data_IF_706551452722
#
_entry.id   IF_706551452722
#
_cell.length_a   1.000
_cell.length_b   1.000
_cell.length_c   1.000
_cell.angle_alpha   90.00
_cell.angle_beta   90.00
_cell.angle_gamma   90.00
#
_symmetry.space_group_name_H-M   'P 1'
#
loop_
_entity.id
_entity.type
_entity.pdbx_description
1 polymer ?
#
# COMPACT_ATOMS: atom_id res chain seq x y z
N UNK A 1 -13.74 19.33 20.34
CA UNK A 1 -12.85 18.37 19.59
C UNK A 1 -13.81 17.51 18.53
N UNK A 2 -15.00 17.93 17.59
CA UNK A 2 -15.54 17.64 17.22
C UNK A 2 -15.45 17.21 15.89
N UNK A 3 -15.22 15.93 15.29
CA UNK A 3 -14.50 15.64 14.21
C UNK A 3 -15.94 15.37 13.19
N UNK A 4 -16.28 16.13 12.17
CA UNK A 4 -17.55 16.08 11.22
C UNK A 4 -16.33 15.50 10.18
N UNK A 5 -15.95 14.10 10.80
CA UNK A 5 -15.72 13.47 9.57
C UNK A 5 -16.83 13.12 8.73
N UNK A 6 -17.11 13.58 7.28
CA UNK A 6 -17.65 12.84 6.25
C UNK A 6 -17.83 11.15 6.63
N UNK A 7 -18.97 10.90 6.28
CA UNK A 7 -19.17 9.52 6.38
C UNK A 7 -17.81 8.70 5.62
N UNK A 8 -16.45 8.70 5.90
CA UNK A 8 -16.02 7.93 5.24
C UNK A 8 -15.99 6.11 5.59
N UNK A 9 -16.83 5.88 4.50
CA UNK A 9 -16.67 4.24 4.26
C UNK A 9 -15.71 4.52 3.81
N UNK A 10 -14.22 4.09 4.04
CA UNK A 10 -13.01 3.59 3.42
C UNK A 10 -13.57 2.49 2.63
N UNK A 11 -13.94 2.16 1.71
CA UNK A 11 -13.53 0.84 0.98
C UNK A 11 -12.40 0.84 0.95
N UNK A 12 -11.68 -0.23 1.96
CA UNK A 12 -10.75 -0.90 2.13
C UNK A 12 -10.87 -1.74 0.55
N UNK A 13 -9.62 -1.84 -0.12
CA UNK A 13 -9.52 -2.33 -1.36
C UNK A 13 -10.20 -3.81 -1.14
N UNK A 14 -10.82 -4.29 -1.40
CA UNK A 14 -11.46 -5.76 -1.48
C UNK A 14 -10.09 -6.79 -1.19
N UNK A 15 -8.89 -6.37 -1.53
CA UNK A 15 -7.63 -7.18 -0.96
C UNK A 15 -7.85 -7.36 0.06
N UNK A 16 -8.15 -6.41 1.19
CA UNK A 16 -7.33 -6.20 2.54
C UNK A 16 -7.80 -7.09 3.21
N UNK A 17 -7.96 -8.17 3.40
CA UNK A 17 -8.71 -9.77 4.48
C UNK A 17 -8.44 -9.06 5.95
N UNK A 18 -9.71 -9.13 6.81
CA UNK A 18 -9.65 -9.27 8.05
C UNK A 18 -8.60 -10.26 9.00
N UNK A 19 -7.01 -10.51 8.45
CA UNK A 19 -6.28 -11.43 8.64
C UNK A 19 -5.52 -10.18 9.97
N UNK A 20 -4.76 -10.92 10.98
CA UNK A 20 -4.49 -10.64 11.88
C UNK A 20 -3.06 -10.18 11.59
N UNK A 21 -2.52 -10.88 10.51
CA UNK A 21 -1.20 -10.06 9.63
C UNK A 21 -1.92 -9.01 8.86
N UNK A 22 -1.27 -8.22 8.08
CA UNK A 22 -1.31 -7.61 7.25
C UNK A 22 0.16 -6.93 6.90
N UNK A 23 0.35 -6.46 5.78
CA UNK A 23 0.94 -6.04 4.73
C UNK A 23 2.16 -4.43 5.37
N UNK A 24 1.07 -4.46 6.63
CA UNK A 24 1.11 -2.81 7.63
C UNK A 24 2.39 -3.43 8.76
N UNK A 25 2.32 -4.81 9.10
CA UNK A 25 3.21 -4.76 9.73
C UNK A 25 4.64 -5.41 9.30
N UNK A 26 5.17 -5.11 8.07
CA UNK A 26 6.23 -4.84 7.29
C UNK A 26 7.12 -3.33 7.82
N UNK A 27 7.93 -2.88 7.71
CA UNK A 27 9.07 -2.03 7.79
C UNK A 27 9.05 -1.49 6.03
N UNK A 28 9.48 -0.47 6.20
CA UNK A 28 9.66 0.69 5.00
C UNK A 28 10.51 -0.02 3.63
N UNK A 29 9.88 -0.25 3.19
CA UNK A 29 10.70 -1.64 2.03
C UNK A 29 11.10 -2.67 2.30
N UNK A 30 10.59 -3.21 3.13
CA UNK A 30 10.41 -4.52 3.08
C UNK A 30 9.43 -5.43 2.15
N UNK A 31 9.68 -6.54 2.26
CA UNK A 31 9.10 -7.08 1.08
C UNK A 31 8.45 -8.64 1.73
N UNK A 32 7.26 -8.81 1.32
CA UNK A 32 7.16 -10.19 1.72
C UNK A 32 7.25 -11.24 1.06
N UNK A 33 8.08 -12.73 1.45
CA UNK A 33 8.87 -13.36 0.65
C UNK A 33 7.84 -14.50 0.19
N UNK A 34 7.65 -15.05 1.32
CA UNK A 34 6.74 -16.58 0.86
C UNK A 34 6.37 -16.55 2.55
N UNK A 35 5.74 -17.51 2.49
CA UNK A 35 4.53 -17.95 4.14
C UNK A 35 4.89 -19.83 4.25
N UNK A 36 4.61 -20.37 5.32
CA UNK A 36 4.91 -22.07 5.19
C UNK A 36 3.44 -21.75 6.84
N UNK A 37 3.16 -23.23 7.02
CA UNK A 37 2.57 -23.59 7.96
C UNK A 37 3.31 -23.85 8.80
N UNK A 38 3.61 -23.53 10.15
CA UNK A 38 4.66 -24.56 10.74
C UNK A 38 4.30 -24.28 12.34
N UNK A 39 4.84 -24.80 13.50
CA UNK A 39 4.69 -25.09 14.75
C UNK A 39 6.05 -24.62 15.38
N UNK A 40 5.57 -23.73 16.24
CA UNK A 40 6.19 -23.13 17.17
C UNK A 40 6.66 -23.90 18.43
N UNK A 41 7.73 -24.20 18.40
CA UNK A 41 8.20 -25.66 19.71
C UNK A 41 8.67 -25.34 20.59
N UNK A 42 8.05 -24.59 21.87
CA UNK A 42 8.54 -24.23 23.45
C UNK A 42 8.73 -25.78 23.97
N UNK A 43 10.02 -25.74 24.23
CA UNK A 43 10.55 -27.00 25.22
C UNK A 43 10.10 -26.45 26.63
N UNK A 44 9.22 -26.60 27.50
CA UNK A 44 9.56 -26.90 29.02
C UNK A 44 10.21 -27.72 29.33
N UNK A 45 10.50 -27.80 30.31
CA UNK A 45 11.58 -28.47 31.17
C UNK A 45 11.71 -30.05 31.03
N UNK A 46 12.41 -30.69 31.11
CA UNK A 46 12.69 -32.45 30.48
C UNK A 46 11.61 -33.43 31.10
N UNK A 47 10.79 -32.79 32.01
CA UNK A 47 9.70 -33.42 32.56
C UNK A 47 8.49 -33.69 31.46
N UNK A 48 8.28 -32.45 30.58
CA UNK A 48 6.85 -32.37 29.81
C UNK A 48 7.03 -32.41 28.16
N UNK A 49 5.99 -32.88 27.71
CA UNK A 49 6.60 -32.83 26.54
C UNK A 49 6.67 -31.69 26.01
N UNK A 50 7.13 -30.99 25.02
CA UNK A 50 7.33 -30.08 24.29
C UNK A 50 6.03 -29.53 23.58
N UNK A 51 5.67 -28.13 24.24
CA UNK A 51 4.35 -27.28 23.52
C UNK A 51 4.36 -26.71 21.92
N UNK A 52 3.56 -27.08 21.40
CA UNK A 52 3.66 -26.97 20.02
C UNK A 52 2.35 -25.83 19.86
N UNK A 53 2.53 -24.90 19.33
CA UNK A 53 2.05 -23.68 18.65
C UNK A 53 1.96 -23.59 17.25
N UNK A 54 0.59 -24.17 16.88
CA UNK A 54 1.08 -23.93 15.15
C UNK A 54 0.52 -22.92 14.21
N UNK A 55 1.10 -22.54 13.30
CA UNK A 55 0.31 -20.74 13.20
C UNK A 55 1.21 -20.50 11.90
N UNK A 56 0.81 -19.54 10.61
CA UNK A 56 1.63 -19.08 10.03
C UNK A 56 3.35 -18.86 10.09
N UNK A 57 4.26 -19.12 9.36
CA UNK A 57 5.84 -18.69 9.39
C UNK A 57 6.06 -17.91 8.00
N UNK A 58 5.88 -16.62 8.32
CA UNK A 58 6.11 -15.74 7.43
C UNK A 58 7.88 -15.40 6.93
N UNK A 59 7.61 -15.16 5.53
CA UNK A 59 9.03 -14.81 5.77
C UNK A 59 9.37 -13.72 4.78
N UNK A 60 10.48 -12.97 5.64
CA UNK A 60 10.09 -11.34 5.22
C UNK A 60 11.57 -10.37 4.80
N UNK A 61 12.17 -9.98 3.46
CA UNK A 61 12.63 -9.49 3.24
C UNK A 61 14.19 -8.93 4.43
N UNK A 62 13.50 -8.07 5.58
CA UNK A 62 14.26 -7.87 6.89
C UNK A 62 13.83 -8.59 8.00
N UNK A 63 13.10 -9.37 8.13
CA UNK A 63 12.89 -10.39 8.93
C UNK A 63 11.56 -11.57 8.75
N UNK A 64 11.31 -12.17 10.44
CA UNK A 64 11.12 -13.40 10.40
C UNK A 64 9.39 -13.33 11.32
N UNK A 65 8.03 -13.22 10.26
CA UNK A 65 6.79 -12.92 11.29
C UNK A 65 6.41 -14.06 11.61
N UNK A 66 5.72 -14.75 12.88
CA UNK A 66 5.29 -15.90 13.27
C UNK A 66 3.61 -15.29 13.61
N UNK A 67 2.71 -16.02 13.57
CA UNK A 67 1.42 -15.01 12.96
C UNK A 67 0.90 -16.77 13.69
N UNK A 68 0.47 -16.99 15.15
CA UNK A 68 -0.17 -18.05 15.91
C UNK A 68 -1.59 -18.31 15.20
N UNK A 69 -2.13 -19.62 15.19
CA UNK A 69 -3.85 -19.51 15.14
C UNK A 69 -4.24 -19.71 15.90
N UNK A 70 -3.62 -19.36 16.96
CA UNK A 70 -4.22 -19.11 18.37
C UNK A 70 -4.22 -17.67 18.73
N UNK A 71 -5.56 -17.31 18.57
CA UNK A 71 -5.17 -15.24 18.70
C UNK A 71 -5.04 -14.70 19.98
N UNK A 72 -5.13 -15.49 21.39
CA UNK A 72 -4.73 -15.10 22.49
C UNK A 72 -3.09 -14.77 22.76
N UNK A 73 -2.57 -15.94 22.30
CA UNK A 73 -0.97 -15.74 21.81
C UNK A 73 -0.57 -14.76 20.56
N UNK A 74 0.19 -14.00 21.08
CA UNK A 74 0.88 -12.80 20.29
C UNK A 74 1.07 -13.28 18.33
N UNK A 75 1.42 -12.35 17.90
CA UNK A 75 2.28 -12.50 16.41
C UNK A 75 3.79 -11.83 17.18
N UNK A 76 4.30 -12.97 16.55
CA UNK A 76 5.92 -12.20 16.99
C UNK A 76 6.95 -11.87 15.64
N UNK A 77 7.41 -10.94 15.50
CA UNK A 77 8.85 -10.69 14.33
C UNK A 77 10.00 -10.61 14.95
N UNK A 78 10.43 -11.27 14.52
CA UNK A 78 12.17 -11.46 14.42
C UNK A 78 13.39 -10.66 13.63
N UNK A 79 13.80 -9.47 13.81
CA UNK A 79 14.35 -8.76 12.82
C UNK A 79 15.65 -9.43 12.69
N UNK A 80 16.18 -9.60 11.58
CA UNK A 80 17.42 -9.64 10.97
C UNK A 80 18.81 -8.89 11.29
N UNK A 81 18.61 -7.45 11.25
CA UNK A 81 18.91 -6.42 11.71
C UNK A 81 20.09 -6.59 12.85
N UNK A 82 21.05 -6.57 13.01
CA UNK A 82 21.66 -6.82 14.56
C UNK A 82 21.37 -5.33 15.38
N UNK A 83 20.47 -4.26 14.77
CA UNK A 83 20.18 -3.33 15.42
C UNK A 83 19.00 -3.57 15.98
N UNK A 84 18.47 -4.54 15.65
CA UNK A 84 16.59 -4.60 16.52
C UNK A 84 16.88 -5.88 17.10
N UNK A 85 17.83 -6.18 18.42
CA UNK A 85 18.51 -7.19 18.80
C UNK A 85 17.42 -7.58 20.16
N UNK A 86 16.16 -8.59 19.55
CA UNK A 86 14.94 -9.33 20.78
C UNK A 86 14.19 -9.55 18.96
N UNK A 87 12.94 -9.90 20.04
CA UNK A 87 11.90 -10.34 19.73
C UNK A 87 10.32 -9.30 19.85
N UNK A 88 9.57 -8.47 18.88
CA UNK A 88 8.91 -7.77 19.08
C UNK A 88 7.30 -8.66 18.55
N UNK A 89 6.90 -8.61 19.76
CA UNK A 89 5.45 -9.15 19.96
C UNK A 89 4.47 -7.98 19.64
N UNK A 90 3.41 -8.44 18.93
CA UNK A 90 2.47 -7.55 18.23
C UNK A 90 0.57 -7.97 18.70
N UNK A 91 -0.02 -7.70 18.62
CA UNK A 91 -1.20 -7.96 18.48
C UNK A 91 -1.94 -9.22 19.72
N UNK A 92 -1.36 -9.13 20.85
CA UNK A 92 -1.66 -10.04 21.88
C UNK A 92 -3.03 -9.67 22.17
N UNK A 93 -3.72 -11.50 21.92
CA UNK A 93 -5.25 -11.55 22.03
C UNK A 93 -6.07 -10.49 21.03
N UNK A 94 -5.38 -10.28 19.72
CA UNK A 94 -6.40 -9.85 18.90
C UNK A 94 -6.31 -8.03 19.07
N UNK A 95 -5.89 -7.92 20.76
CA UNK A 95 -5.76 -6.54 20.77
C UNK A 95 -4.85 -5.30 19.89
N UNK A 96 -5.14 -4.40 19.48
CA UNK A 96 -3.95 -3.41 18.94
C UNK A 96 -3.44 -2.49 20.31
N UNK A 97 -2.25 -2.79 20.58
CA UNK A 97 -1.57 -2.55 21.73
C UNK A 97 -0.19 -1.53 21.69
N UNK A 98 0.33 -0.79 22.45
CA UNK A 98 2.39 -0.76 21.90
C UNK A 98 2.76 -2.04 22.66
N UNK A 99 3.54 -2.26 20.95
CA UNK A 99 4.65 -3.58 20.67
C UNK A 99 5.51 -3.65 22.39
N UNK A 100 5.57 -5.22 22.70
CA UNK A 100 6.03 -5.58 23.54
C UNK A 100 7.22 -6.32 23.03
N UNK A 101 8.87 -5.45 23.58
CA UNK A 101 10.10 -5.59 22.49
C UNK A 101 10.91 -6.61 24.03
N UNK A 102 11.68 -7.73 23.65
CA UNK A 102 11.99 -8.09 24.78
C UNK A 102 13.36 -8.32 23.83
N UNK A 103 14.41 -7.94 24.47
CA UNK A 103 15.55 -7.57 23.86
C UNK A 103 16.44 -8.95 24.31
N UNK A 104 17.53 -9.13 23.85
CA UNK A 104 18.55 -10.29 23.99
C UNK A 104 18.67 -11.30 23.44
N UNK A 105 19.28 -12.37 23.36
CA UNK A 105 19.69 -14.09 22.69
C UNK A 105 18.42 -14.56 23.03
N UNK A 106 17.40 -14.71 21.72
CA UNK A 106 17.03 -16.12 22.11
C UNK A 106 16.81 -17.30 20.97
N UNK A 107 16.73 -18.35 20.99
CA UNK A 107 16.43 -19.22 20.27
C UNK A 107 15.02 -19.42 20.23
N UNK A 108 14.66 -20.05 19.34
CA UNK A 108 13.06 -20.27 18.61
C UNK A 108 13.35 -21.29 17.69
N UNK A 109 12.11 -22.32 18.01
CA UNK A 109 12.58 -23.60 17.01
C UNK A 109 11.23 -23.52 16.56
N UNK A 110 11.06 -23.80 15.17
CA UNK A 110 10.46 -24.30 14.41
C UNK A 110 10.15 -25.17 13.35
N UNK A 111 9.35 -26.07 13.78
CA UNK A 111 9.23 -27.21 12.74
C UNK A 111 7.83 -27.03 11.74
N UNK A 112 8.24 -27.00 10.80
CA UNK A 112 7.39 -26.45 9.13
C UNK A 112 6.62 -28.09 8.93
N UNK A 113 5.20 -27.78 8.55
CA UNK A 113 4.48 -29.02 8.51
C UNK A 113 4.64 -29.33 7.02
N UNK A 114 5.70 -28.69 5.87
CA UNK A 114 5.80 -29.30 4.78
C UNK A 114 7.39 -29.67 4.86
N UNK A 115 7.66 -30.90 5.51
CA UNK A 115 9.15 -31.23 5.42
C UNK A 115 10.21 -30.85 4.56
N UNK A 116 9.99 -31.19 3.35
CA UNK A 116 10.34 -31.07 2.07
C UNK A 116 10.90 -29.80 2.09
N UNK A 117 10.43 -28.67 2.00
CA UNK A 117 10.77 -27.16 2.14
C UNK A 117 11.57 -26.49 3.00
N UNK A 118 11.48 -27.22 4.12
CA UNK A 118 12.63 -26.92 5.23
C UNK A 118 13.92 -26.16 4.68
N UNK A 119 14.76 -27.46 4.08
CA UNK A 119 15.64 -26.78 3.16
C UNK A 119 15.92 -25.28 2.98
N UNK A 120 14.76 -25.06 1.38
CA UNK A 120 14.42 -24.46 0.83
C UNK A 120 14.63 -22.70 1.65
N UNK A 121 13.73 -22.65 2.50
CA UNK A 121 13.23 -22.18 3.71
C UNK A 121 14.69 -21.39 4.36
N UNK A 122 15.14 -22.33 4.76
CA UNK A 122 16.86 -22.01 5.62
C UNK A 122 17.62 -21.49 4.49
N UNK A 123 17.84 -21.92 2.73
CA UNK A 123 18.42 -21.35 2.39
C UNK A 123 18.09 -19.65 2.09
N UNK A 124 16.89 -18.93 1.91
CA UNK A 124 16.70 -18.06 1.31
C UNK A 124 16.28 -17.42 2.59
N UNK A 125 15.95 -17.96 4.35
CA UNK A 125 16.47 -17.06 5.54
C UNK A 125 18.11 -16.52 5.81
N UNK A 126 18.82 -17.56 5.17
CA UNK A 126 20.62 -17.36 5.15
C UNK A 126 20.80 -16.24 4.25
N UNK A 127 20.11 -16.59 3.21
CA UNK A 127 20.18 -15.47 2.15
C UNK A 127 20.00 -14.16 2.40
N UNK A 128 18.78 -14.14 2.79
CA UNK A 128 17.82 -12.80 3.47
C UNK A 128 18.61 -12.00 4.75
N UNK A 129 19.17 -12.78 6.01
CA UNK A 129 20.35 -12.49 7.05
C UNK A 129 21.36 -12.13 6.58
N UNK A 130 22.02 -12.66 5.24
CA UNK A 130 23.56 -12.19 4.56
C UNK A 130 23.52 -11.09 4.17
N UNK A 131 22.29 -10.44 3.80
CA UNK A 131 21.37 -9.32 3.31
C UNK A 131 21.84 -8.23 4.05
N UNK A 132 20.54 -8.35 5.66
CA UNK A 132 20.67 -7.83 6.55
C UNK A 132 22.26 -7.40 7.55
N UNK A 133 23.54 -8.29 7.05
CA UNK A 133 24.70 -8.18 7.41
C UNK A 133 25.80 -6.58 6.67
N UNK A 134 25.48 -6.35 5.38
CA UNK A 134 25.45 -5.71 4.76
C UNK A 134 25.93 -4.24 5.11
N UNK A 135 26.92 -3.33 4.99
CA UNK A 135 26.90 -2.37 6.05
C UNK A 135 26.10 -0.77 5.47
N UNK A 136 26.04 -0.81 4.33
CA UNK A 136 25.29 -0.12 3.27
C UNK A 136 24.02 -0.65 3.00
N UNK A 137 22.88 0.46 3.27
CA UNK A 137 21.47 0.27 3.20
C UNK A 137 21.61 -0.06 1.64
N UNK A 138 22.14 0.48 0.84
CA UNK A 138 22.10 0.44 -0.85
C UNK A 138 22.16 -0.86 -1.31
N UNK A 139 23.60 -1.49 -0.36
CA UNK A 139 23.44 -3.02 -1.12
C UNK A 139 22.92 -4.01 -0.47
N UNK A 140 22.23 -3.43 0.85
CA UNK A 140 21.42 -4.65 1.47
C UNK A 140 20.16 -4.26 0.51
N UNK A 141 19.72 -3.61 -0.42
CA UNK A 141 18.50 -2.88 -0.99
C UNK A 141 18.63 -3.83 -2.64
N UNK A 142 19.52 -3.60 -3.29
CA UNK A 142 20.16 -4.02 -4.17
C UNK A 142 20.59 -5.77 -4.01
N UNK A 143 20.91 -6.34 -3.10
CA UNK A 143 21.09 -7.48 -3.14
C UNK A 143 19.38 -8.47 -2.81
N UNK A 144 18.48 -7.11 -2.07
CA UNK A 144 17.16 -7.89 -1.55
C UNK A 144 16.29 -8.30 -3.34
N UNK A 145 16.80 -7.25 -3.92
CA UNK A 145 16.21 -6.38 -5.23
C UNK A 145 16.43 -7.77 -6.20
N UNK A 146 17.79 -8.15 -6.39
CA UNK A 146 18.48 -9.09 -7.22
C UNK A 146 17.73 -9.96 -6.64
N UNK A 147 17.59 -10.59 -5.31
CA UNK A 147 16.81 -12.26 -5.13
C UNK A 147 15.48 -11.88 -5.58
N UNK A 148 14.41 -10.81 -5.23
CA UNK A 148 13.48 -10.70 -6.02
C UNK A 148 13.07 -10.63 -7.44
N UNK A 149 14.52 -10.26 -8.15
CA UNK A 149 13.70 -10.51 -9.67
C UNK A 149 13.90 -11.84 -10.07
N UNK A 150 14.94 -12.44 -9.24
CA UNK A 150 15.20 -13.85 -9.80
C UNK A 150 14.10 -14.76 -9.44
N UNK A 151 13.28 -14.73 -8.48
CA UNK A 151 12.41 -15.05 -8.07
C UNK A 151 11.12 -14.76 -9.10
N UNK A 152 10.96 -13.69 -9.56
CA UNK A 152 10.32 -12.99 -10.73
C UNK A 152 10.59 -14.20 -12.00
N UNK A 153 12.04 -13.87 -12.29
CA UNK A 153 12.25 -14.25 -13.45
C UNK A 153 11.80 -16.04 -13.61
N UNK A 154 11.93 -16.26 -12.66
CA UNK A 154 12.10 -17.99 -12.36
C UNK A 154 10.30 -18.56 -12.28
N UNK A 155 9.93 -18.00 -12.28
CA UNK A 155 7.86 -17.96 -12.21
C UNK A 155 7.47 -17.59 -13.31
N UNK A 156 6.19 -17.80 -13.48
CA UNK A 156 5.07 -17.40 -14.42
C UNK A 156 3.91 -17.60 -13.92
N UNK A 157 2.63 -16.46 -14.53
CA UNK A 157 1.56 -16.85 -14.06
C UNK A 157 1.26 -18.19 -13.89
N UNK A 158 0.39 -19.08 -13.65
CA UNK A 158 -0.08 -20.17 -13.41
C UNK A 158 -1.42 -19.97 -14.51
N UNK A 159 -1.38 -20.57 -15.46
CA UNK A 159 -2.61 -20.33 -16.43
C UNK A 159 -4.00 -21.74 -15.65
N UNK A 160 -3.59 -22.07 -14.81
CA UNK A 160 -5.03 -22.96 -14.40
C UNK A 160 -5.74 -21.79 -13.32
N UNK A 161 -5.33 -20.85 -13.01
CA UNK A 161 -6.17 -19.69 -12.38
C UNK A 161 -7.27 -19.06 -13.42
N UNK A 162 -6.92 -19.30 -14.55
CA UNK A 162 -8.06 -18.97 -15.52
C UNK A 162 -9.87 -19.48 -15.04
N UNK A 163 -10.65 -18.67 -15.74
CA UNK A 163 -11.89 -19.03 -15.12
C UNK A 163 -12.59 -19.59 -16.04
N UNK A 164 -12.01 -19.60 -17.24
CA UNK A 164 -12.40 -20.58 -18.85
C UNK A 164 -11.68 -20.97 -19.52
N UNK A 165 -12.02 -22.38 -19.95
CA UNK A 165 -10.99 -22.40 -20.83
C UNK A 165 -10.37 -21.98 -22.18
N UNK A 166 -11.43 -21.05 -22.64
CA UNK A 166 -11.81 -20.38 -23.73
C UNK A 166 -11.28 -19.69 -23.72
N UNK A 167 -10.94 -18.79 -22.34
CA UNK A 167 -10.02 -17.66 -22.08
C UNK A 167 -8.76 -17.39 -22.60
N UNK A 168 -8.06 -16.11 -23.76
CA UNK A 168 -7.16 -16.84 -24.17
C UNK A 168 -6.65 -15.28 -23.75
N UNK A 169 -5.21 -15.61 -23.03
CA UNK A 169 -4.38 -14.84 -22.91
C UNK A 169 -3.37 -14.33 -23.87
N UNK A 170 -3.43 -12.32 -23.85
CA UNK A 170 -2.63 -11.78 -24.62
C UNK A 170 -1.41 -11.13 -23.97
N UNK A 171 -0.77 -11.13 -22.88
CA UNK A 171 0.07 -10.60 -22.51
C UNK A 171 0.09 -11.04 -20.76
N UNK A 172 1.33 -11.68 -21.00
CA UNK A 172 2.02 -11.50 -19.60
C UNK A 172 3.30 -10.93 -18.93
N UNK A 173 3.09 -10.39 -17.61
CA UNK A 173 4.61 -9.81 -17.34
C UNK A 173 4.59 -9.62 -15.49
N UNK A 174 5.87 -9.11 -15.34
CA UNK A 174 6.00 -9.02 -14.13
C UNK A 174 5.48 -7.54 -13.50
N UNK A 175 5.30 -7.60 -12.55
CA UNK A 175 4.58 -6.21 -11.76
C UNK A 175 4.77 -6.27 -10.44
N UNK A 176 4.38 -4.89 -9.76
CA UNK A 176 4.32 -5.32 -7.96
C UNK A 176 3.01 -4.30 -7.96
N UNK A 177 1.47 -5.07 -7.27
CA UNK A 177 0.59 -4.38 -6.85
C UNK A 177 0.92 -3.19 -5.66
N UNK A 178 0.77 -1.87 -5.99
CA UNK A 178 0.75 -1.23 -5.19
C UNK A 178 -0.11 -0.90 -3.81
N UNK A 179 -0.19 -0.92 -2.55
CA UNK A 179 -0.50 -1.15 -1.76
C UNK A 179 -0.25 0.13 -0.82
N UNK A 180 -0.99 0.35 0.02
CA UNK A 180 -0.70 1.73 1.41
C UNK A 180 0.50 1.17 1.92
N UNK A 181 1.53 1.78 1.60
CA UNK A 181 3.17 1.54 2.63
C UNK A 181 4.26 0.59 2.15
N UNK A 182 3.24 -0.70 1.04
CA UNK A 182 4.00 -1.57 0.98
C UNK A 182 3.82 -1.64 -1.01
N UNK A 183 4.42 -2.62 -1.34
CA UNK A 183 4.53 -3.28 -2.72
C UNK A 183 4.40 -5.03 -2.95
N UNK A 184 3.64 -5.32 -3.38
CA UNK A 184 3.11 -7.20 -3.31
C UNK A 184 3.78 -7.49 -4.67
N UNK A 185 5.41 -7.68 -4.84
CA UNK A 185 5.44 -8.46 -6.49
C UNK A 185 4.80 -9.38 -6.66
N UNK A 186 4.59 -9.61 -8.08
CA UNK A 186 4.00 -10.71 -8.92
C UNK A 186 3.59 -10.82 -10.33
N UNK A 187 2.64 -11.43 -10.98
CA UNK A 187 2.50 -11.40 -12.71
C UNK A 187 1.42 -11.32 -12.53
N UNK A 188 1.43 -10.23 -13.84
CA UNK A 188 0.16 -9.77 -14.40
C UNK A 188 -0.17 -10.50 -15.94
N UNK A 189 -1.56 -11.04 -15.96
CA UNK A 189 -1.50 -11.69 -17.06
C UNK A 189 -2.93 -10.90 -17.63
N UNK A 190 -3.06 -10.64 -18.96
CA UNK A 190 -3.74 -9.89 -19.07
C UNK A 190 -4.78 -10.36 -20.51
N UNK A 191 -6.09 -11.13 -20.62
CA UNK A 191 -6.81 -11.90 -21.49
C UNK A 191 -7.68 -11.05 -21.93
N UNK A 192 -8.56 -11.66 -23.27
CA UNK A 192 -10.00 -11.29 -24.04
C UNK A 192 -11.05 -10.91 -22.80
N UNK A 193 -11.24 -11.39 -21.48
CA UNK A 193 -12.07 -11.61 -20.40
C UNK A 193 -11.67 -10.88 -19.27
N UNK A 194 -10.69 -11.00 -18.91
CA UNK A 194 -10.02 -10.15 -17.76
C UNK A 194 -8.46 -9.85 -17.53
N UNK A 195 -8.55 -9.08 -16.33
CA UNK A 195 -7.14 -8.74 -15.76
C UNK A 195 -6.82 -9.38 -14.60
N UNK A 196 -6.13 -10.13 -14.54
CA UNK A 196 -5.03 -11.05 -13.46
C UNK A 196 -4.06 -10.28 -13.26
N UNK A 197 -4.03 -10.71 -11.64
CA UNK A 197 -3.13 -10.53 -10.82
C UNK A 197 -2.47 -11.60 -9.91
N UNK A 198 -0.98 -12.20 -9.74
CA UNK A 198 -0.73 -13.38 -9.07
C UNK A 198 0.31 -12.58 -7.93
N UNK A 199 0.15 -12.39 -6.89
CA UNK A 199 1.23 -12.41 -5.75
C UNK A 199 2.27 -13.39 -5.80
N UNK A 200 3.63 -13.48 -5.64
CA UNK A 200 4.45 -14.57 -5.65
C UNK A 200 4.27 -15.17 -3.90
N UNK A 201 3.52 -14.57 -3.45
CA UNK A 201 3.68 -15.10 -1.73
C UNK A 201 2.21 -15.30 -1.58
N UNK A 202 1.21 -15.56 -2.52
CA UNK A 202 0.10 -15.41 -2.31
C UNK A 202 -0.83 -14.98 -1.47
N UNK A 203 -0.41 -14.21 -1.26
CA UNK A 203 -1.19 -12.81 -0.92
C UNK A 203 -1.63 -11.61 -1.28
N UNK A 204 -2.83 -10.66 -0.91
CA UNK A 204 -3.70 -11.26 0.17
C UNK A 204 -4.92 -12.72 -0.27
N UNK A 205 -4.63 -13.16 -1.42
CA UNK A 205 -5.47 -13.90 -2.35
C UNK A 205 -4.20 -14.37 -3.07
N UNK A 206 -4.45 -15.99 -3.45
CA UNK A 206 -3.64 -16.35 -4.83
C UNK A 206 -3.49 -15.77 -5.98
N UNK A 207 -4.90 -15.92 -5.90
CA UNK A 207 -4.99 -14.75 -7.69
C UNK A 207 -6.04 -13.82 -7.39
N UNK A 208 -5.97 -12.08 -7.89
CA UNK A 208 -6.65 -11.40 -8.01
C UNK A 208 -7.54 -11.20 -9.39
N UNK A 209 -8.22 -11.49 -9.71
CA UNK A 209 -9.34 -10.94 -11.13
C UNK A 209 -10.04 -9.95 -11.48
N UNK A 210 -9.92 -9.45 -12.68
CA UNK A 210 -10.66 -8.42 -12.24
C UNK A 210 -11.27 -8.49 -13.98
N UNK A 211 -12.75 -8.45 -14.09
CA UNK A 211 -13.22 -8.82 -15.18
C UNK A 211 -13.51 -7.36 -15.91
N UNK A 212 -12.88 -7.49 -17.13
CA UNK A 212 -12.81 -5.86 -17.70
C UNK A 212 -14.49 -5.51 -18.34
N UNK A 213 -15.02 -6.27 -18.51
CA UNK A 213 -16.77 -5.73 -18.38
C UNK A 213 -16.99 -4.81 -17.46
N UNK A 214 -16.39 -5.31 -16.10
CA UNK A 214 -16.63 -4.32 -15.14
C UNK A 214 -15.84 -2.85 -14.81
N UNK A 215 -14.57 -2.79 -15.77
CA UNK A 215 -13.94 -1.64 -15.66
C UNK A 215 -14.65 -0.82 -15.97
N UNK A 216 -14.38 1.18 -15.78
CA UNK A 216 -14.76 1.95 -15.55
C UNK A 216 -13.55 3.03 -16.04
N UNK A 217 -12.81 3.03 -15.32
CA UNK A 217 -11.70 4.06 -15.20
C UNK A 217 -10.21 3.16 -15.35
N UNK A 218 -9.79 3.53 -16.33
CA UNK A 218 -7.89 3.47 -16.21
C UNK A 218 -7.00 4.64 -15.93
N UNK A 219 -6.15 4.49 -15.41
CA UNK A 219 -5.14 5.63 -15.43
C UNK A 219 -3.80 5.12 -14.91
N UNK A 220 -3.08 5.99 -16.10
CA UNK A 220 -1.85 5.76 -15.97
C UNK A 220 -1.40 6.76 -14.95
N UNK A 221 -0.15 6.00 -14.09
CA UNK A 221 0.09 6.62 -12.70
C UNK A 221 1.54 6.99 -12.88
N UNK A 222 1.78 7.55 -12.05
CA UNK A 222 3.69 8.09 -11.72
C UNK A 222 3.92 7.34 -10.74
N UNK A 223 5.03 6.34 -10.31
CA UNK A 223 4.88 5.97 -8.93
C UNK A 223 6.53 6.18 -8.52
N UNK A 224 7.05 6.74 -8.08
CA UNK A 224 8.17 7.27 -7.35
C UNK A 224 8.53 8.11 -8.67
N UNK A 225 7.93 9.01 -8.98
CA UNK A 225 8.15 10.49 -10.22
C UNK A 225 8.37 9.59 -11.13
N UNK A 226 8.09 8.17 -11.85
CA UNK A 226 8.13 7.65 -12.99
C UNK A 226 7.35 7.37 -14.03
N UNK A 227 7.05 7.08 -14.78
CA UNK A 227 5.52 6.46 -15.67
C UNK A 227 5.65 5.36 -15.49
N UNK A 228 5.44 4.63 -14.37
CA UNK A 228 5.34 3.11 -14.63
C UNK A 228 3.86 2.37 -13.92
N UNK A 229 3.02 3.25 -13.41
CA UNK A 229 2.35 3.03 -12.47
C UNK A 229 0.75 2.57 -13.67
N UNK A 230 -0.09 1.95 -13.48
CA UNK A 230 -1.06 1.21 -13.63
C UNK A 230 -2.68 1.48 -12.42
N UNK A 231 -3.74 2.19 -12.70
CA UNK A 231 -4.75 2.21 -12.27
C UNK A 231 -6.13 1.67 -12.63
N UNK A 232 -6.32 1.00 -11.87
CA UNK A 232 -7.73 0.04 -12.86
C UNK A 232 -9.04 0.25 -11.42
N UNK A 233 -10.30 0.80 -12.05
CA UNK A 233 -11.23 1.27 -11.25
C UNK A 233 -12.49 0.23 -12.02
N UNK A 234 -13.33 -0.39 -11.45
CA UNK A 234 -14.91 -0.76 -11.79
C UNK A 234 -15.79 -0.13 -11.16
N UNK A 235 -15.60 1.18 -10.51
CA UNK A 235 -16.86 2.15 -10.09
C UNK A 235 -16.35 3.03 -10.73
N UNK A 236 -17.75 4.08 -10.89
CA UNK A 236 -17.38 5.39 -11.62
C UNK A 236 -16.54 6.38 -9.93
N UNK A 237 -17.10 6.41 -9.12
CA UNK A 237 -17.28 7.66 -7.77
C UNK A 237 -16.32 7.10 -6.64
N UNK A 238 -15.58 5.80 -6.64
CA UNK A 238 -14.79 5.18 -5.87
C UNK A 238 -13.59 5.98 -5.59
N UNK A 239 -13.09 6.55 -4.82
CA UNK A 239 -11.65 7.12 -4.53
C UNK A 239 -10.39 5.90 -4.57
N UNK A 240 -10.39 4.59 -3.97
CA UNK A 240 -9.68 3.69 -4.20
C UNK A 240 -10.31 2.65 -4.93
N UNK A 241 -9.42 2.07 -5.68
CA UNK A 241 -9.24 1.17 -6.82
C UNK A 241 -9.26 0.05 -6.57
N UNK A 242 -9.45 -1.13 -7.74
CA UNK A 242 -10.14 -2.06 -7.55
C UNK A 242 -8.48 -2.93 -7.43
N UNK A 243 -7.71 -2.16 -8.52
CA UNK A 243 -5.85 -2.59 -8.58
C UNK A 243 -5.30 -1.80 -8.67
N UNK A 244 -3.94 -1.50 -8.04
CA UNK A 244 -2.96 -0.62 -8.69
C UNK A 244 -1.78 -1.46 -8.59
N UNK A 245 -1.04 -1.40 -10.40
CA UNK A 245 0.36 -1.75 -10.58
C UNK A 245 1.12 -1.19 -10.96
N UNK A 246 2.36 -1.54 -10.53
CA UNK A 246 3.76 -0.44 -10.72
C UNK A 246 4.60 -1.51 -11.78
N UNK A 247 5.19 -1.21 -12.77
CA UNK A 247 5.39 -1.87 -13.99
C UNK A 247 7.09 -1.59 -13.99
N UNK A 248 8.22 -2.62 -14.24
CA UNK A 248 9.35 -2.39 -14.55
C UNK A 248 10.26 -1.42 -15.46
N UNK A 249 9.21 -1.54 -16.57
CA UNK A 249 9.08 -0.87 -17.44
C UNK A 249 8.07 -0.18 -18.32
N UNK A 250 8.10 0.97 -19.19
CA UNK A 250 6.59 1.62 -19.17
C UNK A 250 6.00 0.77 -20.36
N UNK A 251 6.97 0.26 -21.15
CA UNK A 251 6.21 -0.34 -22.02
C UNK A 251 5.09 -1.44 -21.93
N UNK A 252 5.88 -2.39 -20.83
CA UNK A 252 4.98 -3.52 -20.26
C UNK A 252 4.04 -2.81 -19.94
N UNK A 253 4.14 -1.74 -19.09
CA UNK A 253 2.59 -1.01 -18.61
C UNK A 253 1.77 -0.53 -19.90
N UNK A 254 2.29 0.46 -20.67
CA UNK A 254 1.26 1.05 -21.86
C UNK A 254 0.44 -0.27 -22.80
N UNK A 255 1.13 -1.63 -22.68
CA UNK A 255 0.72 -2.83 -23.62
C UNK A 255 -0.50 -3.23 -23.06
N UNK A 256 -0.21 -3.30 -21.25
CA UNK A 256 -1.59 -3.70 -20.83
C UNK A 256 -2.38 -2.37 -20.70
N UNK A 257 -2.24 -1.35 -20.61
CA UNK A 257 -3.32 -0.40 -20.89
C UNK A 257 -3.78 -0.40 -22.09
N UNK A 258 -3.39 -0.32 -22.97
CA UNK A 258 -3.93 -0.66 -24.30
C UNK A 258 -4.81 -1.88 -24.19
N UNK A 259 -4.29 -3.15 -24.10
CA UNK A 259 -5.62 -3.77 -24.16
C UNK A 259 -6.85 -3.51 -22.93
N UNK A 260 -6.49 -3.06 -22.29
CA UNK A 260 -7.70 -2.48 -21.03
C UNK A 260 -8.51 -1.53 -21.80
N UNK A 261 -8.02 -0.63 -22.21
CA UNK A 261 -8.57 0.48 -23.47
C UNK A 261 -9.06 0.96 -24.87
N UNK A 262 -8.76 -0.99 -25.15
CA UNK A 262 -9.53 -1.35 -26.42
C UNK A 262 -10.71 -1.44 -25.81
N UNK A 263 -10.80 -2.82 -24.83
CA UNK A 263 -12.15 -3.06 -24.36
C UNK A 263 -13.11 -1.47 -24.04
N UNK A 264 -12.27 -1.09 -22.89
CA UNK A 264 -13.05 -0.01 -22.66
C UNK A 264 -13.85 1.47 -23.86
N UNK A 265 -12.82 1.37 -25.28
CA UNK A 265 -13.86 2.48 -25.94
C UNK A 265 -14.94 1.71 -26.73
N UNK A 266 -14.77 0.45 -26.71
CA UNK A 266 -15.99 -0.57 -27.23
C UNK A 266 -17.35 -0.18 -26.12
N UNK A 267 -17.52 0.80 -25.23
CA UNK A 267 -18.08 0.56 -24.15
C UNK A 267 -18.20 1.87 -23.19
N UNK A 268 -17.38 2.86 -23.35
CA UNK A 268 -17.15 4.30 -22.68
C UNK A 268 -17.04 5.33 -23.40
N UNK A 269 -17.84 6.44 -22.47
CA UNK A 269 -17.13 7.77 -23.17
C UNK A 269 -15.82 8.37 -22.89
N UNK A 270 -15.00 8.85 -23.58
CA UNK A 270 -13.55 9.53 -22.82
C UNK A 270 -13.82 10.19 -21.60
N UNK A 271 -13.50 10.85 -20.44
CA UNK A 271 -13.93 11.65 -19.57
C UNK A 271 -12.55 12.51 -18.76
N UNK A 272 -12.23 13.88 -20.29
CA UNK A 272 -10.94 14.89 -20.11
C UNK A 272 -11.48 15.80 -18.77
N UNK A 273 -10.58 16.57 -18.61
CA UNK A 273 -10.29 17.13 -17.36
C UNK A 273 -11.66 18.62 -17.87
N UNK A 274 -11.97 18.65 -19.19
CA UNK A 274 -12.75 19.87 -19.75
C UNK A 274 -14.44 19.28 -19.72
N UNK A 275 -13.97 17.74 -19.88
CA UNK A 275 -15.73 16.95 -19.58
C UNK A 275 -16.05 17.27 -18.60
N UNK A 276 -15.15 16.82 -17.52
CA UNK A 276 -15.44 17.05 -15.58
C UNK A 276 -15.69 18.54 -15.40
N UNK A 277 -14.90 19.50 -15.77
CA UNK A 277 -15.27 21.25 -15.53
C UNK A 277 -16.96 21.22 -15.93
N UNK A 278 -17.18 21.06 -17.26
CA UNK A 278 -18.53 21.43 -17.79
C UNK A 278 -19.44 20.62 -17.18
N UNK A 279 -18.86 19.63 -16.71
CA UNK A 279 -20.20 18.74 -15.69
C UNK A 279 -20.43 19.17 -14.17
N UNK A 280 -19.40 19.75 -13.67
CA UNK A 280 -19.69 20.48 -12.57
C UNK A 280 -19.92 21.63 -12.86
N UNK A 281 -19.88 22.37 -13.65
CA UNK A 281 -20.57 23.73 -14.05
C UNK A 281 -22.03 23.93 -13.97
N UNK A 282 -22.12 22.74 -14.83
CA UNK A 282 -23.63 22.58 -14.93
C UNK A 282 -24.23 21.67 -13.86
N UNK A 283 -23.59 21.53 -12.42
CA UNK A 283 -24.35 20.91 -10.91
C UNK A 283 -24.44 19.30 -11.36
N UNK A 284 -24.05 19.10 -12.49
CA UNK A 284 -23.98 17.24 -12.62
C UNK A 284 -23.04 16.68 -11.82
N UNK A 285 -21.74 17.50 -11.09
CA UNK A 285 -21.24 16.68 -10.63
C UNK A 285 -20.65 17.56 -9.59
N UNK A 286 -21.21 17.28 -7.98
CA UNK A 286 -21.01 18.14 -6.29
C UNK A 286 -19.34 18.41 -7.08
N UNK A 287 -18.64 19.63 -5.78
CA UNK A 287 -17.51 20.35 -5.65
C UNK A 287 -16.73 18.62 -5.19
N UNK A 288 -17.52 17.92 -4.09
CA UNK A 288 -16.78 16.48 -3.97
C UNK A 288 -16.08 15.54 -5.07
N UNK A 289 -17.02 15.37 -5.88
CA UNK A 289 -16.80 14.01 -6.92
C UNK A 289 -16.29 15.28 -8.12
N UNK A 290 -16.15 16.50 -8.60
CA UNK A 290 -14.96 17.41 -9.29
C UNK A 290 -13.65 17.42 -8.99
N UNK A 291 -13.40 17.79 -7.51
CA UNK A 291 -12.01 17.28 -6.83
C UNK A 291 -11.73 15.74 -6.90
N UNK A 292 -12.37 14.97 -6.50
CA UNK A 292 -11.79 13.45 -6.60
C UNK A 292 -11.41 13.46 -8.31
N UNK A 293 -12.18 13.94 -9.15
CA UNK A 293 -11.43 13.46 -10.55
C UNK A 293 -10.60 14.25 -10.59
N UNK A 294 -10.25 15.63 -10.45
CA UNK A 294 -9.18 15.92 -10.36
C UNK A 294 -7.62 15.74 -9.83
N UNK A 295 -8.44 14.87 -8.72
CA UNK A 295 -7.27 14.26 -7.41
C UNK A 295 -6.59 13.43 -8.80
N UNK A 296 -7.67 12.23 -9.20
CA UNK A 296 -7.50 11.19 -10.46
C UNK A 296 -6.37 11.79 -11.59
N UNK A 297 -7.16 12.36 -12.25
CA UNK A 297 -6.08 13.41 -13.17
C UNK A 297 -4.26 13.67 -13.19
N UNK A 298 -4.64 13.96 -11.65
CA UNK A 298 -3.41 14.80 -11.31
C UNK A 298 -2.19 13.59 -10.63
N UNK A 299 -2.76 11.96 -11.11
CA UNK A 299 -1.56 11.05 -10.87
C UNK A 299 -1.98 10.63 -8.72
N UNK A 300 -2.98 11.52 -8.21
CA UNK A 300 -2.98 10.96 -6.95
C UNK A 300 -4.17 9.80 -6.81
N UNK A 301 -3.55 8.86 -5.23
CA UNK A 301 -3.97 7.64 -5.02
C UNK A 301 -4.24 7.35 -3.56
N UNK A 302 -5.03 7.17 -2.94
CA UNK A 302 -5.23 7.05 -1.95
C UNK A 302 -3.98 5.44 -2.08
N UNK A 303 -3.67 4.62 -2.49
CA UNK A 303 -2.98 3.39 -2.61
C UNK A 303 -1.22 3.84 -2.37
N UNK A 304 -1.29 4.78 -3.01
CA UNK A 304 0.01 5.67 -2.64
C UNK A 304 0.12 6.70 -1.84
N UNK A 305 0.09 6.55 -0.59
CA UNK A 305 0.89 7.83 0.32
C UNK A 305 1.38 8.98 -0.36
N UNK A 306 2.28 8.65 -0.56
CA UNK A 306 3.15 10.00 -1.23
C UNK A 306 2.41 11.10 -2.43
N UNK A 307 1.62 10.04 -2.65
CA UNK A 307 0.64 10.74 -3.92
C UNK A 307 -0.94 10.52 -3.39
N UNK A 308 -1.37 11.02 -2.15
CA UNK A 308 -2.66 10.79 -0.91
C UNK A 308 -3.37 12.14 -2.12
N UNK A 309 -4.65 11.73 -2.08
CA UNK A 309 -5.58 12.77 -2.49
C UNK A 309 -6.02 14.32 -1.90
N UNK A 310 -5.90 15.02 -2.67
CA UNK A 310 -5.37 16.16 -1.44
C UNK A 310 -7.07 17.33 -1.47
N UNK A 311 -7.28 17.70 -0.34
CA UNK A 311 -8.52 18.32 -0.58
C UNK A 311 -8.50 19.61 0.39
N UNK A 312 -9.15 20.90 0.02
CA UNK A 312 -8.96 22.05 0.67
C UNK A 312 -9.58 22.01 2.13
N UNK A 313 -8.85 22.54 3.13
CA UNK A 313 -9.89 23.35 4.59
C UNK A 313 -10.72 23.97 3.75
N UNK A 314 -11.88 24.06 4.63
CA UNK A 314 -12.97 24.87 3.97
C UNK A 314 -13.37 25.75 4.82
N UNK A 315 -13.65 24.89 5.96
CA UNK A 315 -14.15 25.94 7.17
C UNK A 315 -12.68 26.54 7.80
N UNK A 316 -12.96 27.35 8.10
CA UNK A 316 -12.09 28.15 9.05
C UNK A 316 -12.50 28.53 10.62
N UNK A 317 -14.17 28.26 10.88
CA UNK A 317 -14.18 28.59 12.37
C UNK A 317 -14.42 27.32 12.98
N UNK A 318 -13.63 27.20 14.31
CA UNK A 318 -13.95 25.79 14.82
C UNK A 318 -14.02 25.65 16.14
N UNK A 319 -14.19 27.35 16.52
CA UNK A 319 -14.50 27.40 18.16
C UNK A 319 -16.18 27.85 17.83
N UNK A 320 -16.89 28.48 17.25
CA UNK A 320 -18.13 28.37 17.72
C UNK A 320 -18.99 27.05 17.87
N UNK A 321 -20.29 27.38 18.62
CA UNK A 321 -20.77 26.15 19.13
C UNK A 321 -21.53 26.29 17.75
N UNK A 322 -21.84 27.09 17.03
CA UNK A 322 -22.73 26.69 15.77
C UNK A 322 -22.39 26.86 14.38
N UNK A 323 -22.50 26.69 13.47
CA UNK A 323 -21.31 27.20 12.34
C UNK A 323 -22.25 27.60 11.49
N UNK A 324 -22.24 29.39 11.28
CA UNK A 324 -23.14 29.85 10.39
C UNK A 324 -22.13 30.15 9.08
N UNK A 325 -23.15 29.02 7.90
CA UNK A 325 -23.21 29.52 7.16
C UNK A 325 -23.28 30.49 5.88
N UNK A 326 -23.74 31.60 6.30
CA UNK A 326 -23.75 32.78 5.70
C UNK A 326 -22.87 33.89 5.36
N UNK A 327 -22.16 33.59 7.02
CA UNK A 327 -21.20 34.32 7.19
C UNK A 327 -19.52 34.52 6.19
N UNK A 328 -19.01 34.84 5.80
CA UNK A 328 -18.00 35.01 4.74
C UNK A 328 -17.28 34.38 5.85
N UNK A 329 -16.41 34.99 7.03
CA UNK A 329 -15.27 34.20 7.45
C UNK A 329 -15.36 33.17 8.70
N UNK A 330 -16.83 32.56 8.41
CA UNK A 330 -16.68 30.88 8.51
C UNK A 330 -15.76 30.26 7.48
N UNK A 331 -15.57 30.51 6.55
CA UNK A 331 -15.13 29.90 5.30
C UNK A 331 -13.53 30.46 5.08
N UNK A 332 -12.61 29.25 5.21
CA UNK A 332 -11.52 29.60 4.54
C UNK A 332 -11.35 30.72 2.55
N UNK A 333 -10.58 31.38 3.14
CA UNK A 333 -10.19 32.21 1.88
C UNK A 333 -9.24 30.98 0.96
N UNK A 334 -9.97 30.31 -0.24
CA UNK A 334 -9.68 29.53 -0.86
C UNK A 334 -8.75 29.95 -2.18
N UNK A 335 -8.45 31.47 -2.20
CA UNK A 335 -7.97 31.98 -3.24
C UNK A 335 -6.30 31.79 -2.44
N UNK A 336 -5.75 31.43 -1.80
CA UNK A 336 -4.54 31.55 -0.89
C UNK A 336 -4.52 30.40 -0.92
N UNK A 337 -2.57 29.67 -0.34
CA UNK A 337 -2.63 28.54 0.20
C UNK A 337 -2.61 28.92 1.92
N UNK A 338 -2.59 27.84 2.11
CA UNK A 338 -2.24 27.55 3.57
C UNK A 338 -1.47 28.34 4.58
N UNK A 339 -0.04 28.59 4.15
CA UNK A 339 0.65 29.33 4.72
C UNK A 339 0.73 30.74 4.17
N UNK A 340 -0.14 31.47 3.43
CA UNK A 340 -0.43 32.82 3.58
C UNK A 340 -1.94 33.49 4.23
N UNK A 341 -2.22 32.51 4.69
CA UNK A 341 -3.65 32.97 5.73
C UNK A 341 -3.33 33.48 6.76
N UNK A 342 -2.07 33.43 7.42
CA UNK A 342 -1.70 34.31 8.48
C UNK A 342 -0.57 35.51 7.82
N UNK A 343 -1.18 36.81 7.90
CA UNK A 343 0.22 37.98 7.54
C UNK A 343 1.51 37.56 8.52
N UNK A 344 1.50 37.33 9.73
CA UNK A 344 2.82 37.60 9.98
C UNK A 344 3.82 36.26 9.88
N UNK A 345 3.22 35.07 9.54
CA UNK A 345 3.68 33.76 8.79
C UNK A 345 4.34 33.97 7.98
N UNK A 346 3.17 34.76 6.88
CA UNK A 346 3.53 34.89 5.29
C UNK A 346 4.90 35.99 5.16
N UNK A 347 5.09 36.98 6.03
CA UNK A 347 6.18 38.26 5.72
C UNK A 347 7.50 37.21 6.62
N UNK A 348 7.85 36.77 7.35
CA UNK A 348 8.41 35.29 7.60
C UNK A 348 9.07 34.41 6.80
N UNK A 349 7.90 34.24 6.12
CA UNK A 349 8.35 33.32 4.42
C UNK A 349 8.92 33.81 3.60
N UNK A 350 8.37 35.24 3.45
CA UNK A 350 9.09 36.21 2.19
C UNK A 350 10.31 36.71 2.46
N UNK A 351 10.43 37.15 4.13
CA UNK A 351 11.63 37.53 4.36
C UNK A 351 12.85 36.36 4.25
N UNK A 352 12.16 35.30 4.42
CA UNK A 352 13.29 34.42 4.28
C UNK A 352 13.79 33.82 2.85
N UNK A 353 12.64 33.83 1.80
CA UNK A 353 12.90 33.26 1.04
C UNK A 353 14.09 34.60 -0.14
N UNK A 354 13.66 36.06 0.49
CA UNK A 354 14.35 36.77 -0.32
C UNK A 354 15.83 36.70 -0.08
N UNK A 355 16.25 36.05 1.32
CA UNK A 355 17.39 36.13 1.71
C UNK A 355 18.32 35.08 1.87
N UNK A 356 17.50 33.98 0.74
CA UNK A 356 18.47 32.45 0.19
C UNK A 356 18.81 32.05 -0.92
N UNK A 357 19.59 31.69 -1.35
CA UNK A 357 20.09 31.52 -2.56
C UNK A 357 19.41 30.40 -2.97
N UNK A 358 19.96 29.94 -4.52
CA UNK A 358 18.93 29.81 -5.63
C UNK A 358 19.16 28.04 -5.77
N UNK A 359 17.97 26.99 -5.75
CA UNK A 359 16.78 27.54 -5.83
C UNK A 359 16.09 28.15 -4.73
N UNK A 360 15.18 28.84 -5.11
CA UNK A 360 14.79 29.46 -3.67
C UNK A 360 13.17 28.66 -3.45
N UNK A 361 12.93 28.62 -2.39
CA UNK A 361 11.44 28.00 -2.21
C UNK A 361 10.55 28.83 -0.98
N UNK A 362 9.28 28.70 -1.07
CA UNK A 362 8.49 29.32 -0.40
C UNK A 362 8.71 28.30 0.87
N UNK A 363 7.98 26.90 0.98
CA UNK A 363 8.15 25.81 2.02
C UNK A 363 8.95 24.90 2.01
N UNK A 364 9.63 24.82 3.18
CA UNK A 364 10.22 23.37 2.84
C UNK A 364 9.59 22.48 3.50
N UNK A 365 8.48 22.38 4.02
CA UNK A 365 7.19 21.32 4.12
C UNK A 365 6.11 21.08 2.90
N UNK A 366 6.08 19.80 2.49
CA UNK A 366 4.91 19.85 1.62
C UNK A 366 3.41 19.51 2.33
N UNK A 367 2.33 20.19 1.77
CA UNK A 367 0.97 19.89 1.91
C UNK A 367 0.79 18.38 2.02
N UNK A 368 0.87 17.68 1.55
CA UNK A 368 0.47 16.19 1.32
C UNK A 368 1.43 15.28 1.36
N UNK A 369 2.43 14.38 2.50
CA UNK A 369 2.52 13.58 2.57
C UNK A 369 2.36 12.46 3.83
N UNK A 370 2.61 11.28 3.43
CA UNK A 370 2.64 9.80 3.86
C UNK A 370 2.63 9.97 5.10
N UNK A 371 2.99 10.90 5.97
CA UNK A 371 2.94 11.04 7.82
C UNK A 371 1.83 11.69 8.02
N UNK A 372 1.45 12.89 6.95
CA UNK A 372 0.13 13.26 7.43
C UNK A 372 -0.97 12.57 7.50
N UNK A 373 -0.99 11.46 6.32
CA UNK A 373 -2.24 10.66 5.87
C UNK A 373 -2.49 9.63 7.11
N UNK A 374 -1.19 9.05 7.61
CA UNK A 374 -0.88 8.37 8.57
C UNK A 374 -1.57 8.99 10.12
N UNK A 375 -0.98 9.93 10.23
CA UNK A 375 -1.65 10.81 11.13
C UNK A 375 -3.34 11.17 11.57
N UNK A 376 -3.78 11.33 10.58
CA UNK A 376 -5.31 11.43 9.58
C UNK A 376 -5.93 10.48 10.23
N UNK A 377 -5.58 9.35 9.89
CA UNK A 377 -6.61 8.10 9.45
C UNK A 377 -5.98 7.26 10.92
N UNK A 378 -5.03 7.50 11.89
CA UNK A 378 -4.62 6.97 12.73
C UNK A 378 -6.07 5.89 14.07
N UNK A 379 -7.24 6.99 13.79
CA UNK A 379 -8.25 6.09 14.44
C UNK A 379 -8.58 4.85 13.42
N UNK A 380 -9.05 5.25 12.26
CA UNK A 380 -8.77 4.22 11.24
C UNK A 380 -7.72 2.89 11.59
N UNK A 381 -6.29 3.18 11.50
CA UNK A 381 -5.68 2.78 11.74
C UNK A 381 -5.05 1.83 12.66
N UNK A 382 -6.16 2.10 13.79
CA UNK A 382 -6.03 1.43 14.98
C UNK A 382 -7.05 0.31 15.05
N UNK A 383 -7.64 -0.14 14.18
CA UNK A 383 -8.63 -1.01 13.69
C UNK A 383 -8.03 -2.09 12.33
N UNK A 384 -6.67 -2.06 12.28
CA UNK A 384 -6.05 -2.36 11.17
C UNK A 384 -5.06 -3.54 11.38
#
# INVERSE_FOLDING_TARGET
MLLFTPCFTLKLPHVISFHRFSLLLLDLEEYYFEHHTANHVTNTDSYFPSRKTRGSFKVCSRSLIFDPDDLTSPIFKVCFSNICWGVIYIKESNVISPYRIERGVKTLTFQLEILSKTEDVVQTLLQLHRASCLEKLGEQTAMIAANLQSRLARSSFDKNCFQNVSESPHMECAAEMVMPLVTNPGHVCITDENLYFQPLNGYPEHVIQIKLHKVRRIYKRRHGLRPLGLEVFCTENDLCSDIYLKFYNSADRDEIYYYIATFLENHVTEHTAESYMLQWQRGHLSNYQYLLHLNNLADRSCNDLSQYPVFPWVIADYTSTQLDMTNAATFRDLSKPVGALNMERLDRLLARYRGMPEPRFMYGSHYSSPGYVLFYLVRVGLLW
#
